data_IF_403097699988
#
_entry.id   IF_403097699988
#
_cell.length_a   1.000
_cell.length_b   1.000
_cell.length_c   1.000
_cell.angle_alpha   90.00
_cell.angle_beta   90.00
_cell.angle_gamma   90.00
#
_symmetry.space_group_name_H-M   'P 1'
#
loop_
_entity.id
_entity.type
_entity.pdbx_description
1 polymer ?
#
# COMPACT_ATOMS: atom_id res chain seq x y z
N UNK A 1 16.07 12.59 -14.51
CA UNK A 1 17.23 11.75 -14.49
C UNK A 1 18.17 11.28 -16.01
N UNK A 2 19.10 11.04 -16.04
CA UNK A 2 19.64 10.15 -17.39
C UNK A 2 20.11 9.12 -17.27
N UNK A 3 20.69 8.59 -18.24
CA UNK A 3 21.03 6.83 -18.41
C UNK A 3 21.74 6.71 -19.46
N UNK A 4 22.93 5.63 -19.05
CA UNK A 4 23.62 5.19 -20.36
C UNK A 4 23.52 3.22 -20.51
N UNK A 5 24.51 2.94 -21.12
CA UNK A 5 24.73 1.49 -20.62
C UNK A 5 25.20 0.74 -19.74
N UNK A 6 26.15 2.03 -19.16
CA UNK A 6 26.87 1.24 -18.06
C UNK A 6 26.03 2.59 -16.78
N UNK A 7 25.78 3.27 -16.84
CA UNK A 7 25.65 4.27 -15.56
C UNK A 7 24.05 4.85 -15.74
N UNK A 8 23.51 5.10 -14.49
CA UNK A 8 22.29 6.02 -14.48
C UNK A 8 23.00 7.17 -13.46
N UNK A 9 22.09 8.15 -13.64
CA UNK A 9 22.20 9.83 -12.68
C UNK A 9 20.82 10.23 -12.29
N UNK A 10 20.80 9.89 -10.83
CA UNK A 10 19.58 10.73 -10.32
C UNK A 10 20.19 12.04 -9.75
N UNK A 11 19.28 13.00 -10.36
CA UNK A 11 19.18 14.15 -9.81
C UNK A 11 18.28 14.58 -8.82
N UNK A 12 18.78 14.66 -7.48
CA UNK A 12 17.75 14.69 -5.99
C UNK A 12 16.81 16.33 -6.00
N UNK A 13 16.16 16.52 -5.29
CA UNK A 13 15.82 17.72 -5.09
C UNK A 13 16.56 19.16 -4.86
N UNK A 14 17.41 18.45 -3.67
CA UNK A 14 18.24 19.67 -3.52
C UNK A 14 19.34 19.39 -4.41
N UNK A 15 19.35 19.08 -5.81
CA UNK A 15 20.36 19.33 -7.11
C UNK A 15 21.51 18.74 -6.91
N UNK A 16 21.83 17.81 -6.02
CA UNK A 16 22.91 16.57 -5.94
C UNK A 16 22.68 15.27 -6.63
N UNK A 17 23.47 14.77 -7.75
CA UNK A 17 23.32 13.98 -8.39
C UNK A 17 23.96 12.57 -8.02
N UNK A 18 23.28 11.79 -8.11
CA UNK A 18 23.65 10.33 -7.42
C UNK A 18 24.06 9.25 -8.45
N UNK A 19 25.28 8.90 -8.91
CA UNK A 19 25.72 8.09 -9.88
C UNK A 19 25.65 6.55 -9.55
N UNK A 20 25.34 5.74 -10.40
CA UNK A 20 25.27 4.12 -10.15
C UNK A 20 25.06 3.17 -11.26
N UNK A 21 26.00 2.10 -11.24
CA UNK A 21 25.46 1.33 -12.48
C UNK A 21 23.78 0.60 -13.07
N UNK A 22 23.19 0.66 -11.40
CA UNK A 22 21.95 0.41 -11.35
C UNK A 22 20.92 0.77 -10.56
N UNK A 23 19.56 1.03 -11.30
CA UNK A 23 18.77 2.06 -10.58
C UNK A 23 17.75 1.44 -10.21
N UNK A 24 17.29 1.08 -8.82
CA UNK A 24 15.64 -0.02 -8.70
C UNK A 24 14.45 1.32 -8.26
N UNK A 25 13.65 1.33 -8.82
CA UNK A 25 12.91 2.31 -8.74
C UNK A 25 11.26 1.43 -7.17
N UNK A 26 11.82 2.22 -6.49
CA UNK A 26 10.80 1.51 -5.22
C UNK A 26 9.85 2.38 -4.47
N UNK A 27 9.75 3.51 -5.17
CA UNK A 27 8.93 4.64 -4.31
C UNK A 27 7.84 4.61 -4.42
N UNK A 28 6.77 3.48 -4.42
CA UNK A 28 5.12 3.78 -4.74
C UNK A 28 4.69 3.17 -6.09
N UNK A 29 3.15 3.46 -5.49
CA UNK A 29 2.29 3.55 -6.72
C UNK A 29 2.80 4.49 -7.55
N UNK A 30 2.50 4.79 -8.97
CA UNK A 30 2.34 6.01 -9.34
C UNK A 30 3.74 6.24 -9.75
N UNK A 31 4.88 5.11 -9.42
CA UNK A 31 5.78 5.95 -10.02
C UNK A 31 6.57 6.91 -10.79
N UNK A 32 6.74 8.42 -10.76
CA UNK A 32 7.42 9.00 -11.98
C UNK A 32 8.68 8.52 -12.37
N UNK A 33 9.10 7.75 -11.44
CA UNK A 33 11.02 6.95 -12.29
C UNK A 33 10.55 6.08 -12.99
N UNK A 34 9.15 5.26 -12.70
CA UNK A 34 9.24 4.17 -13.42
C UNK A 34 8.56 4.32 -14.48
N UNK A 35 7.54 5.07 -14.99
CA UNK A 35 7.33 5.90 -16.34
C UNK A 35 8.71 6.51 -17.34
N UNK A 36 9.23 7.36 -16.22
CA UNK A 36 10.51 7.95 -17.09
C UNK A 36 11.40 6.55 -17.71
N UNK A 37 11.35 5.79 -17.18
CA UNK A 37 12.00 4.38 -17.30
C UNK A 37 11.42 4.00 -18.73
N UNK A 38 10.20 4.61 -19.13
CA UNK A 38 9.38 3.56 -20.02
C UNK A 38 8.48 2.26 -19.84
N UNK A 39 8.47 2.34 -18.35
CA UNK A 39 7.53 0.86 -17.85
C UNK A 39 6.14 2.07 -17.73
N UNK A 40 5.02 0.65 -18.44
CA UNK A 40 3.69 1.28 -18.58
C UNK A 40 3.18 0.33 -17.24
N UNK A 41 2.19 1.42 -16.89
CA UNK A 41 0.68 1.23 -15.58
C UNK A 41 0.00 0.38 -16.00
N UNK A 42 -1.01 -0.59 -15.48
CA UNK A 42 -1.97 -1.23 -15.67
C UNK A 42 -2.93 -1.02 -14.70
N UNK A 43 -3.70 -0.70 -14.45
CA UNK A 43 -4.61 -0.19 -13.25
C UNK A 43 -6.27 -1.14 -13.65
N UNK A 44 -7.06 -2.15 -12.97
CA UNK A 44 -8.23 -3.04 -12.65
C UNK A 44 -8.77 -2.63 -11.32
N UNK A 45 -9.66 -1.63 -11.86
CA UNK A 45 -10.51 -1.38 -10.49
C UNK A 45 -11.03 -2.36 -9.79
N UNK A 46 -10.94 -3.05 -8.49
CA UNK A 46 -11.97 -3.95 -7.81
C UNK A 46 -13.07 -3.79 -7.68
N UNK A 47 -13.52 -2.30 -8.20
CA UNK A 47 -14.90 -2.30 -7.34
C UNK A 47 -15.70 -2.09 -5.78
N UNK A 48 -14.49 -2.46 -5.32
CA UNK A 48 -14.74 -2.65 -3.59
C UNK A 48 -13.88 -1.52 -2.92
N UNK A 49 -14.03 -1.39 -1.21
CA UNK A 49 -13.84 -0.09 -0.73
C UNK A 49 -12.97 -0.79 0.44
N UNK A 50 -12.34 -0.78 0.69
CA UNK A 50 -11.69 -1.11 2.05
C UNK A 50 -11.75 0.12 3.23
N UNK A 51 -12.12 -0.71 4.42
CA UNK A 51 -12.40 0.16 5.18
C UNK A 51 -10.87 -0.31 6.47
N UNK A 52 -10.24 0.83 6.82
CA UNK A 52 -9.40 0.72 7.77
C UNK A 52 -9.43 1.26 9.30
N UNK A 53 -9.20 1.01 10.53
CA UNK A 53 -9.24 1.57 11.28
C UNK A 53 -8.53 1.12 12.07
N UNK A 54 -7.93 1.52 13.40
CA UNK A 54 -7.03 0.98 14.62
C UNK A 54 -8.55 0.80 15.72
N UNK A 55 -8.24 -0.13 16.48
CA UNK A 55 -9.51 -0.27 17.44
C UNK A 55 -8.90 -1.03 18.85
N UNK A 56 -9.49 -0.48 19.73
CA UNK A 56 -9.67 -1.31 21.18
C UNK A 56 -10.48 -2.01 21.29
N UNK A 57 -9.76 -3.53 21.73
CA UNK A 57 -11.00 -4.42 21.93
C UNK A 57 -11.23 -4.73 23.80
N UNK A 58 -12.44 -5.48 23.75
CA UNK A 58 -13.25 -5.45 25.29
C UNK A 58 -12.04 -6.93 25.86
N UNK A 59 -11.68 -7.69 24.72
CA UNK A 59 -10.79 -8.92 24.88
C UNK A 59 -9.32 -8.90 24.47
N UNK A 60 -8.72 -8.95 25.09
CA UNK A 60 -7.38 -8.92 24.67
C UNK A 60 -7.09 -10.19 23.03
N UNK A 61 -6.90 -9.70 22.32
CA UNK A 61 -6.50 -10.15 21.58
C UNK A 61 -5.23 -11.32 21.32
N UNK A 62 -4.52 -11.11 22.56
CA UNK A 62 -3.39 -11.95 22.98
C UNK A 62 -2.43 -12.97 21.76
N UNK A 63 -1.91 -11.61 21.16
CA UNK A 63 -1.09 -12.12 19.49
C UNK A 63 -1.84 -12.63 18.39
N UNK A 64 -3.33 -13.02 19.03
CA UNK A 64 -3.51 -13.65 17.75
C UNK A 64 -4.52 -13.02 16.53
N UNK A 65 -4.25 -12.93 15.71
CA UNK A 65 -5.19 -12.28 14.15
C UNK A 65 -6.22 -13.47 14.13
N UNK A 66 -7.09 -12.56 13.59
CA UNK A 66 -8.72 -12.92 13.18
C UNK A 66 -9.07 -12.36 11.84
N UNK A 67 -9.89 -13.96 11.03
CA UNK A 67 -9.85 -13.25 9.59
C UNK A 67 -11.30 -13.40 9.74
N UNK A 68 -12.42 -13.55 9.27
CA UNK A 68 -13.88 -13.68 8.79
C UNK A 68 -14.46 -13.25 7.62
N UNK A 69 -14.48 -14.27 6.71
CA UNK A 69 -15.30 -14.17 5.44
C UNK A 69 -16.85 -13.73 5.45
N UNK A 70 -17.58 -12.84 4.97
CA UNK A 70 -18.74 -12.31 5.23
C UNK A 70 -19.50 -12.48 3.92
N UNK A 71 -20.32 -12.36 3.93
CA UNK A 71 -21.44 -11.95 2.73
C UNK A 71 -21.10 -10.65 1.87
N UNK A 72 -20.69 -9.87 2.51
CA UNK A 72 -20.32 -8.57 2.20
C UNK A 72 -19.01 -8.02 1.97
N UNK A 73 -18.27 -9.46 2.46
CA UNK A 73 -16.71 -9.25 2.50
C UNK A 73 -16.03 -9.74 3.33
N UNK A 74 -14.13 -10.28 3.53
CA UNK A 74 -13.47 -10.14 4.11
C UNK A 74 -13.68 -9.03 5.28
N UNK A 75 -13.29 -9.53 6.55
CA UNK A 75 -13.04 -8.20 7.67
C UNK A 75 -11.85 -9.42 8.65
N UNK A 76 -10.97 -8.42 8.97
CA UNK A 76 -9.67 -9.19 9.76
C UNK A 76 -9.25 -8.05 11.01
N UNK A 77 -8.55 -8.69 12.00
CA UNK A 77 -7.91 -8.07 13.00
C UNK A 77 -6.42 -8.28 13.13
N UNK A 78 -6.06 -7.38 13.04
CA UNK A 78 -4.43 -7.72 13.30
C UNK A 78 -3.97 -7.09 14.83
N UNK A 79 -3.35 -8.32 15.35
CA UNK A 79 -2.59 -7.59 16.68
C UNK A 79 -1.63 -6.36 16.69
N UNK A 80 -1.84 -5.37 17.32
CA UNK A 80 -1.18 -4.25 17.52
C UNK A 80 -0.57 -4.32 19.17
N UNK A 81 0.52 -2.99 19.43
CA UNK A 81 0.35 -2.78 20.51
C UNK A 81 -0.63 -2.28 21.46
N UNK A 82 -0.28 -2.25 23.06
CA UNK A 82 -1.52 -1.47 23.79
C UNK A 82 -2.88 -2.25 23.48
N UNK A 83 -2.89 -3.50 23.49
CA UNK A 83 -4.38 -4.43 23.03
C UNK A 83 -4.86 -3.91 22.24
N UNK A 84 -4.41 -3.22 21.26
CA UNK A 84 -5.29 -2.72 20.35
C UNK A 84 -5.31 -3.79 18.76
N UNK A 85 -5.89 -3.39 17.62
CA UNK A 85 -6.09 -4.07 16.45
C UNK A 85 -6.00 -3.11 15.43
N UNK A 86 -5.25 -3.51 14.41
CA UNK A 86 -5.60 -2.79 13.17
C UNK A 86 -6.27 -3.74 12.37
N UNK A 87 -7.83 -3.15 12.18
CA UNK A 87 -9.55 -3.44 11.38
C UNK A 87 -9.02 -3.08 10.07
N UNK A 88 -9.14 -4.21 9.20
CA UNK A 88 -9.16 -3.85 7.93
C UNK A 88 -10.61 -5.12 7.44
N UNK A 89 -11.36 -4.17 6.64
CA UNK A 89 -12.54 -4.83 6.04
C UNK A 89 -12.80 -4.74 4.56
N UNK A 90 -13.74 -5.21 3.53
CA UNK A 90 -13.51 -4.80 2.72
C UNK A 90 -15.39 -5.30 2.20
N UNK A 91 -15.73 -3.78 1.60
CA UNK A 91 -17.10 -4.05 1.16
C UNK A 91 -17.25 -3.75 -0.20
N UNK A 92 -18.12 -4.01 -0.79
CA UNK A 92 -19.27 -3.66 -2.25
C UNK A 92 -19.25 -1.94 -2.62
N UNK A 93 -18.73 -1.27 -2.94
CA UNK A 93 -18.54 0.19 -3.53
C UNK A 93 -20.41 0.66 -3.16
N UNK A 94 -21.41 0.07 -3.70
CA UNK A 94 -22.44 0.26 -3.55
C UNK A 94 -23.50 0.33 -2.20
N UNK A 95 -22.38 -0.48 -1.04
CA UNK A 95 -22.91 -0.50 0.01
C UNK A 95 -22.13 0.07 1.04
N UNK A 96 -21.03 1.00 1.08
CA UNK A 96 -20.48 1.60 1.96
C UNK A 96 -20.76 3.23 2.44
N UNK A 97 -21.86 3.73 1.87
CA UNK A 97 -22.62 5.18 1.69
C UNK A 97 -23.69 4.80 3.35
N UNK A 98 -23.39 3.70 3.86
CA UNK A 98 -24.56 3.71 5.23
C UNK A 98 -23.85 3.91 6.85
N UNK A 99 -23.07 5.00 6.95
CA UNK A 99 -22.65 5.01 8.48
C UNK A 99 -23.41 5.44 9.20
#
# INVERSE_FOLDING_TARGET
MSRTQQQVNVTLENGNVIAGSVLVAANGTHSALASACGVDWHQEPYEQLAVIANVATAIPHQGRAFERFTPNGPLAMLPMSHGRCSLFGVTRSTSAMRC
#
